data_IF_477070661592
#
_entry.id   IF_477070661592
#
_cell.length_a   1.000
_cell.length_b   1.000
_cell.length_c   1.000
_cell.angle_alpha   90.00
_cell.angle_beta   90.00
_cell.angle_gamma   90.00
#
_symmetry.space_group_name_H-M   'P 1'
#
loop_
_entity.id
_entity.type
_entity.pdbx_description
1 polymer ?
#
# COMPACT_ATOMS: atom_id res chain seq x y z
N UNK A 1 5.02 -14.80 -17.39
CA UNK A 1 5.21 -13.62 -16.67
C UNK A 1 5.06 -14.33 -15.49
N UNK A 2 5.91 -14.28 -14.85
CA UNK A 2 5.82 -14.05 -13.40
C UNK A 2 4.94 -12.98 -12.19
N UNK A 3 4.17 -13.46 -11.87
CA UNK A 3 3.04 -12.96 -10.99
C UNK A 3 3.68 -12.21 -9.88
N UNK A 4 4.12 -10.77 -9.94
CA UNK A 4 4.30 -10.24 -8.74
C UNK A 4 3.90 -10.79 -7.52
N UNK A 5 4.49 -10.72 -6.38
CA UNK A 5 3.60 -11.22 -5.09
C UNK A 5 2.89 -10.31 -4.65
N UNK A 6 1.53 -10.69 -4.19
CA UNK A 6 0.88 -9.80 -3.23
C UNK A 6 1.52 -8.15 -2.44
N UNK A 7 2.68 -8.76 -1.73
CA UNK A 7 3.34 -8.15 -1.01
C UNK A 7 4.12 -7.26 -1.96
N UNK A 8 4.55 -7.16 -2.88
CA UNK A 8 5.37 -6.65 -4.24
C UNK A 8 4.25 -5.91 -4.74
N UNK A 9 2.99 -6.48 -4.99
CA UNK A 9 1.77 -5.23 -5.16
C UNK A 9 1.58 -4.25 -4.68
N UNK A 10 1.25 -4.52 -2.67
CA UNK A 10 0.95 -3.55 -2.30
C UNK A 10 1.85 -2.73 -2.04
N UNK A 11 3.40 -3.21 -1.85
CA UNK A 11 4.23 -2.00 -1.89
C UNK A 11 4.71 -0.81 -2.95
N UNK A 12 4.30 -1.77 -4.25
CA UNK A 12 4.27 -0.79 -5.28
C UNK A 12 3.33 0.13 -5.18
N UNK A 13 2.11 -0.24 -5.02
CA UNK A 13 0.91 0.88 -4.95
C UNK A 13 1.33 1.64 -3.93
N UNK A 14 1.51 1.51 -2.55
CA UNK A 14 1.65 2.19 -1.89
C UNK A 14 2.95 2.90 -2.27
N UNK A 15 3.89 2.90 -2.98
CA UNK A 15 5.27 3.80 -3.61
C UNK A 15 4.39 4.63 -4.23
N UNK A 16 4.03 4.41 -5.09
CA UNK A 16 3.13 5.07 -5.98
C UNK A 16 1.92 6.15 -5.83
N UNK A 17 1.06 6.13 -4.57
CA UNK A 17 0.52 7.11 -4.03
C UNK A 17 1.00 7.89 -3.31
N UNK A 18 2.18 7.44 -2.87
CA UNK A 18 2.71 8.80 -1.52
C UNK A 18 4.10 9.48 -2.59
N UNK A 19 4.48 9.06 -3.97
CA UNK A 19 5.05 9.90 -4.67
C UNK A 19 3.85 11.19 -5.26
N UNK A 20 2.89 10.17 -5.83
CA UNK A 20 1.83 11.42 -6.06
C UNK A 20 1.59 12.54 -5.25
N UNK A 21 1.32 11.67 -3.76
CA UNK A 21 1.07 13.28 -3.01
C UNK A 21 2.37 14.35 -3.07
N UNK A 22 3.21 13.69 -2.76
CA UNK A 22 4.48 14.72 -2.78
C UNK A 22 4.25 15.45 -4.10
N UNK A 23 4.52 14.97 -5.48
CA UNK A 23 4.21 15.13 -6.56
C UNK A 23 3.29 16.52 -6.61
N UNK A 24 2.04 16.31 -6.18
CA UNK A 24 1.26 17.16 -5.51
C UNK A 24 1.15 18.24 -4.92
N UNK A 25 1.99 18.10 -3.76
CA UNK A 25 2.26 19.10 -2.55
C UNK A 25 1.41 18.49 -1.57
N UNK A 26 0.60 18.09 -1.24
CA UNK A 26 -0.33 16.89 -0.90
C UNK A 26 0.80 16.71 0.85
N UNK A 27 1.82 16.29 0.43
CA UNK A 27 2.92 15.61 1.64
C UNK A 27 3.83 16.32 0.83
N UNK A 28 5.11 16.30 1.98
CA UNK A 28 6.30 16.90 2.05
C UNK A 28 7.01 15.85 2.24
N UNK A 29 8.15 15.95 1.00
CA UNK A 29 9.62 14.53 1.32
C UNK A 29 9.90 14.42 2.92
N UNK A 30 9.71 15.20 3.77
CA UNK A 30 10.16 14.90 5.14
C UNK A 30 9.29 13.92 5.98
N UNK A 31 7.94 13.99 5.38
CA UNK A 31 6.32 13.45 5.86
C UNK A 31 6.69 11.88 5.15
N UNK A 32 7.28 11.61 4.66
CA UNK A 32 6.95 10.39 3.51
C UNK A 32 7.33 9.46 4.65
N UNK A 33 7.78 9.16 5.78
CA UNK A 33 8.37 7.57 6.50
C UNK A 33 6.42 7.89 7.08
N UNK A 34 5.99 8.71 7.71
CA UNK A 34 4.55 8.47 7.99
C UNK A 34 3.35 8.26 7.28
N UNK A 35 3.47 8.92 6.03
CA UNK A 35 2.31 9.26 5.17
C UNK A 35 2.71 7.82 4.39
N UNK A 36 3.82 7.00 3.82
CA UNK A 36 3.44 5.63 3.08
C UNK A 36 3.13 5.18 4.22
N UNK A 37 4.08 4.67 5.92
CA UNK A 37 2.78 3.82 6.54
C UNK A 37 1.60 3.65 6.74
N UNK A 38 0.95 4.47 6.41
CA UNK A 38 -0.47 4.83 6.57
C UNK A 38 -1.19 4.48 5.41
N UNK A 39 -0.36 5.19 4.11
CA UNK A 39 -1.12 4.23 2.89
C UNK A 39 -0.71 2.71 3.06
N UNK A 40 0.48 2.27 2.74
CA UNK A 40 0.57 0.76 2.82
C UNK A 40 -0.13 0.30 3.63
N UNK A 41 -0.66 0.06 5.43
CA UNK A 41 -1.51 -0.24 6.15
C UNK A 41 -3.11 -0.32 5.36
N UNK A 42 -3.58 0.74 4.75
CA UNK A 42 -4.65 1.18 3.91
C UNK A 42 -4.87 0.04 2.90
N UNK A 43 -3.89 -0.12 2.14
CA UNK A 43 -3.74 -0.74 0.70
C UNK A 43 -3.62 -2.46 1.33
N UNK A 44 -2.82 -2.55 2.22
CA UNK A 44 -2.09 -4.19 2.97
C UNK A 44 -3.93 -4.29 3.34
N UNK A 45 -4.63 -3.63 3.91
CA UNK A 45 -5.91 -4.21 4.86
C UNK A 45 -7.30 -4.53 3.56
N UNK A 46 -7.23 -3.20 2.46
CA UNK A 46 -7.88 -3.43 1.86
C UNK A 46 -7.59 -5.16 1.18
N UNK A 47 -6.19 -5.05 0.23
CA UNK A 47 -6.50 -6.65 -0.41
C UNK A 47 -6.22 -7.72 0.41
N UNK A 48 -5.85 -7.71 1.63
CA UNK A 48 -5.99 -8.46 3.15
C UNK A 48 -7.78 -9.24 3.56
N UNK A 49 -8.35 -7.87 3.44
CA UNK A 49 -9.39 -8.08 3.67
C UNK A 49 -10.72 -8.82 2.93
N UNK A 50 -9.87 -8.78 1.46
CA UNK A 50 -10.87 -9.73 0.35
C UNK A 50 -10.90 -10.85 0.24
N UNK A 51 -9.42 -11.77 1.16
CA UNK A 51 -9.24 -13.30 1.49
C UNK A 51 -10.36 -13.66 2.36
N UNK A 52 -10.90 -14.71 1.35
CA UNK A 52 -11.97 -15.10 2.52
C UNK A 52 -11.44 -16.15 3.95
N UNK A 53 -12.14 -15.99 5.34
CA UNK A 53 -11.63 -16.68 6.28
C UNK A 53 -11.04 -18.19 5.75
N UNK A 54 -9.85 -18.55 5.21
CA UNK A 54 -9.40 -19.90 5.05
C UNK A 54 -9.23 -20.53 6.55
N UNK A 55 -10.43 -20.77 6.73
CA UNK A 55 -10.67 -22.11 8.06
C UNK A 55 -11.34 -20.88 9.35
N UNK A 56 -12.81 -21.45 9.05
CA UNK A 56 -13.56 -21.31 10.83
C UNK A 56 -14.31 -23.06 10.57
N UNK A 57 -13.78 -23.71 11.04
CA UNK A 57 -14.34 -24.86 11.48
C UNK A 57 -15.84 -24.55 12.76
#
# INVERSE_FOLDING_TARGET
MKMASTDEQILRAAKEIVVKFIEVGRVSPTGFDEAFKQIYSSVASAVKKEAPPAGSE
#
